data_IF_242551929250
#
_entry.id   IF_242551929250
#
_cell.length_a   1.000
_cell.length_b   1.000
_cell.length_c   1.000
_cell.angle_alpha   90.00
_cell.angle_beta   90.00
_cell.angle_gamma   90.00
#
_symmetry.space_group_name_H-M   'P 1'
#
loop_
_entity.id
_entity.type
_entity.pdbx_description
1 polymer ?
#
# COMPACT_ATOMS: atom_id res chain seq x y z
N UNK A 1 16.87 -34.09 15.20
CA UNK A 1 17.86 -33.44 14.30
C UNK A 1 16.80 -32.18 14.45
N UNK A 2 17.29 -31.01 15.46
CA UNK A 2 17.59 -29.99 14.98
C UNK A 2 17.71 -29.00 13.99
N UNK A 3 16.78 -28.91 13.45
CA UNK A 3 16.71 -28.06 12.30
C UNK A 3 17.22 -26.67 12.21
N UNK A 4 18.25 -25.99 11.67
CA UNK A 4 18.87 -24.43 12.54
C UNK A 4 17.82 -23.45 11.79
N UNK A 5 16.75 -22.95 12.56
CA UNK A 5 16.33 -21.63 12.44
C UNK A 5 17.37 -20.86 12.08
N UNK A 6 17.30 -20.55 10.53
CA UNK A 6 17.95 -19.56 10.26
C UNK A 6 17.20 -17.87 10.39
N UNK A 7 17.92 -17.40 11.14
CA UNK A 7 17.47 -16.01 11.84
C UNK A 7 18.04 -15.10 10.51
N UNK A 8 16.79 -14.94 9.90
CA UNK A 8 16.49 -13.99 8.84
C UNK A 8 16.92 -12.73 9.43
N UNK A 9 17.75 -11.73 9.21
CA UNK A 9 17.69 -9.81 9.63
C UNK A 9 17.26 -9.22 8.69
N UNK A 10 16.36 -8.26 9.49
CA UNK A 10 16.05 -7.16 8.10
C UNK A 10 17.28 -6.56 8.34
N UNK A 11 18.07 -5.94 7.15
CA UNK A 11 19.43 -4.92 6.45
C UNK A 11 18.71 -3.94 6.39
N UNK A 12 19.87 -2.73 6.72
CA UNK A 12 19.27 -1.47 6.03
C UNK A 12 20.57 -0.77 5.61
N UNK A 13 20.37 0.16 5.45
CA UNK A 13 21.22 1.20 4.42
C UNK A 13 20.93 2.80 4.29
N UNK A 14 21.84 3.03 3.96
CA UNK A 14 21.73 4.74 3.99
C UNK A 14 21.23 5.27 2.40
N UNK A 15 20.07 5.81 2.59
CA UNK A 15 19.79 6.35 1.01
C UNK A 15 19.62 8.16 1.42
N UNK A 16 19.94 8.64 0.24
CA UNK A 16 19.59 9.97 0.23
C UNK A 16 18.23 9.87 -0.57
N UNK A 17 17.38 10.67 -0.15
CA UNK A 17 15.96 11.12 -0.68
C UNK A 17 15.89 12.37 -0.39
N UNK A 18 14.60 12.89 -0.83
CA UNK A 18 13.86 14.14 -1.10
C UNK A 18 12.63 13.70 -0.69
N UNK A 19 12.21 14.45 -0.01
CA UNK A 19 10.92 14.85 1.01
C UNK A 19 10.68 15.67 1.61
N UNK A 20 9.36 15.96 2.10
CA UNK A 20 9.03 17.62 2.59
C UNK A 20 9.61 17.90 3.85
N UNK A 21 9.86 19.03 3.89
CA UNK A 21 10.59 19.10 4.89
C UNK A 21 9.67 19.49 6.20
N UNK A 22 8.65 20.03 6.41
CA UNK A 22 7.15 20.24 7.33
C UNK A 22 6.76 18.77 7.24
N UNK A 23 6.31 17.98 8.32
CA UNK A 23 5.87 16.81 8.21
C UNK A 23 5.50 16.50 9.49
N UNK A 24 4.94 17.53 10.35
CA UNK A 24 4.37 17.23 11.47
C UNK A 24 2.88 16.79 11.22
N UNK A 25 2.22 15.53 11.60
CA UNK A 25 0.61 15.31 11.74
C UNK A 25 -0.05 16.89 11.48
N UNK A 26 0.05 17.95 12.31
CA UNK A 26 -0.80 18.59 12.44
C UNK A 26 -1.10 19.70 10.93
N UNK A 27 0.41 19.82 10.83
CA UNK A 27 1.01 20.96 9.24
C UNK A 27 0.29 19.71 8.00
N UNK A 28 -0.45 18.65 8.25
CA UNK A 28 -0.42 17.84 6.97
C UNK A 28 -1.75 17.61 6.97
N UNK A 29 -2.36 17.30 8.22
CA UNK A 29 -4.22 17.45 8.35
C UNK A 29 -4.08 19.15 8.10
N UNK A 30 -3.74 20.31 8.29
CA UNK A 30 -4.41 21.51 7.66
C UNK A 30 -3.90 21.54 6.24
N UNK A 31 -2.91 21.02 5.84
CA UNK A 31 -2.11 21.07 4.19
C UNK A 31 -3.23 20.03 3.51
N UNK A 32 -3.84 18.74 3.77
CA UNK A 32 -4.95 18.48 3.14
C UNK A 32 -6.56 18.96 3.35
N UNK A 33 -6.22 19.53 4.01
CA UNK A 33 -7.97 20.16 4.57
C UNK A 33 -8.11 21.51 3.25
N UNK A 34 -6.82 22.02 3.73
CA UNK A 34 -6.58 23.41 2.49
C UNK A 34 -6.67 23.29 0.60
N UNK A 35 -5.99 22.12 0.68
CA UNK A 35 -5.81 21.33 -0.84
C UNK A 35 -7.35 21.23 -1.47
N UNK A 36 -8.48 20.62 -0.68
CA UNK A 36 -9.28 20.45 -1.05
C UNK A 36 -10.47 21.36 -0.88
N UNK A 37 -10.13 22.72 -0.51
CA UNK A 37 -10.79 24.06 -0.47
C UNK A 37 -11.04 24.57 -2.25
N UNK A 38 -12.26 24.63 -2.57
CA UNK A 38 -12.75 25.47 -3.47
C UNK A 38 -11.54 26.85 -4.44
N UNK A 39 -10.64 26.38 -4.99
CA UNK A 39 -10.01 27.61 -5.07
C UNK A 39 -8.61 27.74 -4.82
N UNK A 40 -8.68 26.50 -4.11
CA UNK A 40 -6.94 26.30 -3.31
C UNK A 40 -6.13 26.64 -4.30
N UNK A 41 -5.06 26.99 -4.17
CA UNK A 41 -3.53 27.28 -5.39
C UNK A 41 -3.02 26.24 -4.60
N UNK A 42 -2.01 25.63 -5.64
CA UNK A 42 -0.98 25.01 -5.34
C UNK A 42 0.17 25.05 -4.27
N UNK A 43 -0.10 24.42 -3.49
CA UNK A 43 1.36 24.67 -2.62
C UNK A 43 2.85 24.56 -3.29
N UNK A 44 3.70 24.97 -3.39
CA UNK A 44 5.26 24.71 -3.64
C UNK A 44 5.72 24.72 -2.29
N UNK A 45 5.74 23.42 -1.98
CA UNK A 45 6.52 22.70 -0.52
C UNK A 45 7.91 22.54 -0.37
N UNK A 46 8.57 23.22 0.34
CA UNK A 46 10.10 23.19 0.88
C UNK A 46 10.42 21.83 0.78
N UNK A 47 11.03 21.36 -0.11
CA UNK A 47 11.73 19.58 -0.10
C UNK A 47 12.89 19.74 0.68
N UNK A 48 13.08 18.86 1.36
CA UNK A 48 14.67 18.55 1.88
C UNK A 48 15.64 17.45 1.25
N UNK A 49 17.07 17.63 1.14
CA UNK A 49 17.53 16.77 0.83
C UNK A 49 18.40 15.74 1.80
N UNK A 50 18.41 14.51 2.48
CA UNK A 50 18.76 14.02 3.65
C UNK A 50 19.06 12.53 3.27
N UNK A 51 19.78 11.71 4.20
CA UNK A 51 20.28 10.86 3.89
C UNK A 51 19.68 10.09 5.56
N UNK A 52 18.72 9.01 4.85
CA UNK A 52 17.89 8.34 5.86
C UNK A 52 18.31 6.87 6.13
N UNK A 53 18.37 6.08 7.06
CA UNK A 53 18.22 4.77 7.13
C UNK A 53 16.74 4.18 6.86
N UNK A 54 16.57 3.75 5.65
CA UNK A 54 15.60 3.32 4.99
C UNK A 54 16.37 1.36 4.89
N UNK A 55 15.00 0.08 4.77
CA UNK A 55 15.09 -0.66 4.29
C UNK A 55 16.19 -1.18 3.04
N UNK A 56 16.96 -2.21 3.23
CA UNK A 56 17.89 -2.85 2.28
C UNK A 56 16.79 -4.20 1.04
N UNK A 57 16.13 -3.12 0.75
CA UNK A 57 15.44 -4.19 -1.01
C UNK A 57 16.34 -4.32 -1.82
N UNK A 58 17.69 -4.44 -1.93
CA UNK A 58 18.84 -5.00 -2.84
C UNK A 58 18.86 -6.25 -1.63
N UNK A 59 18.78 -6.69 -0.68
CA UNK A 59 18.51 -7.76 -0.02
C UNK A 59 17.15 -8.83 0.08
N UNK A 60 17.65 -9.56 -0.10
CA UNK A 60 16.33 -10.94 -0.37
C UNK A 60 16.05 -11.05 1.06
N UNK A 61 16.69 -11.32 1.87
CA UNK A 61 16.25 -11.69 3.20
C UNK A 61 15.55 -10.46 3.65
N UNK A 62 16.12 -9.82 3.96
CA UNK A 62 14.84 -8.70 3.79
C UNK A 62 13.60 -8.31 3.30
N UNK A 63 13.10 -8.32 2.19
CA UNK A 63 12.12 -8.41 1.33
C UNK A 63 11.12 -9.45 2.07
N UNK A 64 11.91 -10.67 2.09
CA UNK A 64 10.91 -11.83 2.60
C UNK A 64 10.44 -11.91 3.85
N UNK A 65 11.36 -10.88 4.96
CA UNK A 65 10.95 -10.74 6.29
C UNK A 65 9.78 -9.47 6.38
N UNK A 66 10.32 -8.92 5.51
CA UNK A 66 8.56 -7.72 5.57
C UNK A 66 7.07 -8.08 4.96
N UNK A 67 7.92 -9.03 3.84
CA UNK A 67 6.42 -9.91 3.73
C UNK A 67 6.02 -10.90 4.98
N UNK A 68 6.99 -11.91 5.82
CA UNK A 68 6.33 -12.49 6.62
C UNK A 68 5.36 -11.23 7.44
N UNK A 69 6.42 -10.19 8.09
CA UNK A 69 5.89 -9.06 8.89
C UNK A 69 4.54 -8.56 8.12
N UNK A 70 4.55 -8.80 6.89
CA UNK A 70 2.93 -8.07 6.67
C UNK A 70 2.00 -9.40 6.44
N UNK A 71 2.64 -10.56 6.17
CA UNK A 71 1.43 -11.64 6.27
C UNK A 71 0.62 -11.43 8.02
N UNK A 72 1.48 -11.39 9.15
CA UNK A 72 0.86 -10.79 10.32
C UNK A 72 0.25 -10.03 10.05
N UNK A 73 0.27 -8.77 9.68
CA UNK A 73 -1.34 -7.96 10.01
C UNK A 73 -2.81 -8.75 9.48
N UNK A 74 -1.88 -9.73 8.71
CA UNK A 74 -3.65 -10.55 8.67
C UNK A 74 -4.58 -11.46 9.97
N UNK A 75 -3.15 -11.34 10.93
CA UNK A 75 -3.34 -12.49 12.03
C UNK A 75 -3.83 -11.54 12.96
N UNK A 76 -5.00 -11.91 13.73
CA UNK A 76 -5.28 -11.00 15.00
C UNK A 76 -4.35 -11.74 16.33
N UNK A 77 -4.07 -12.46 16.73
CA UNK A 77 -4.03 -13.22 17.81
C UNK A 77 -2.08 -13.14 17.69
N UNK A 78 -1.41 -12.69 18.02
CA UNK A 78 0.41 -12.66 18.06
C UNK A 78 0.21 -14.25 18.41
N UNK A 79 1.67 -15.02 18.24
CA UNK A 79 1.87 -16.20 18.37
C UNK A 79 1.07 -17.56 18.19
N UNK A 80 -0.50 -16.97 17.65
CA UNK A 80 -1.42 -18.10 17.01
C UNK A 80 -0.55 -18.80 16.13
N UNK A 81 -1.71 -19.90 15.36
CA UNK A 81 -1.45 -21.05 14.60
C UNK A 81 -0.57 -20.56 13.42
N UNK A 82 -1.20 -19.46 12.71
CA UNK A 82 -1.09 -18.47 11.68
C UNK A 82 0.10 -17.46 12.09
N UNK A 83 0.75 -16.96 12.77
CA UNK A 83 1.66 -16.47 13.02
C UNK A 83 2.63 -16.98 12.69
N UNK A 84 3.61 -16.12 11.86
CA UNK A 84 4.79 -16.33 11.29
C UNK A 84 5.88 -15.88 12.47
N UNK A 85 6.75 -16.50 13.12
CA UNK A 85 7.96 -15.88 13.85
C UNK A 85 8.96 -14.97 12.83
N UNK A 86 9.20 -14.39 12.95
CA UNK A 86 10.14 -13.12 12.43
C UNK A 86 10.93 -12.83 12.91
N UNK A 87 11.43 -13.59 14.36
CA UNK A 87 12.91 -13.71 14.91
C UNK A 87 12.83 -11.96 15.03
N UNK A 88 14.36 -11.79 15.92
CA UNK A 88 14.42 -10.78 16.58
C UNK A 88 15.70 -10.05 15.30
N UNK A 89 15.24 -8.33 15.12
CA UNK A 89 15.28 -7.79 16.72
C UNK A 89 13.61 -7.37 16.94
N UNK A 90 12.80 -7.35 15.95
CA UNK A 90 11.34 -6.86 15.80
C UNK A 90 10.33 -7.41 16.65
N UNK A 91 9.70 -7.46 17.60
CA UNK A 91 9.06 -7.58 18.41
C UNK A 91 7.16 -7.18 17.75
N UNK A 92 6.40 -7.69 18.28
CA UNK A 92 4.91 -7.19 17.70
C UNK A 92 4.93 -6.78 19.22
N UNK A 93 3.93 -5.41 19.23
CA UNK A 93 3.98 -4.14 20.59
C UNK A 93 2.97 -3.78 20.63
N UNK A 94 1.86 -3.93 19.58
CA UNK A 94 0.37 -3.25 19.07
C UNK A 94 -0.59 -3.48 18.05
N UNK A 95 -1.48 -3.98 18.18
CA UNK A 95 -2.13 -4.46 16.95
C UNK A 95 -3.31 -3.17 17.24
N UNK A 96 -4.18 -2.81 15.97
CA UNK A 96 -5.28 -1.96 15.76
C UNK A 96 -6.10 -2.49 14.78
N UNK A 97 -7.41 -2.10 14.87
CA UNK A 97 -8.62 -2.03 14.43
C UNK A 97 -8.98 -3.20 14.69
N UNK A 98 -8.98 -4.33 15.50
CA UNK A 98 -9.28 -5.77 15.64
C UNK A 98 -10.87 -5.37 16.25
N UNK A 99 -11.00 -4.86 17.28
CA UNK A 99 -12.36 -4.48 17.46
C UNK A 99 -13.28 -3.52 17.14
N UNK A 100 -13.03 -3.31 15.52
CA UNK A 100 -14.27 -3.12 14.55
C UNK A 100 -13.71 -3.52 13.31
N UNK A 101 -14.61 -3.04 12.16
CA UNK A 101 -14.71 -2.81 10.95
C UNK A 101 -13.77 -2.11 10.58
N UNK A 102 -13.08 -1.65 11.04
CA UNK A 102 -12.15 -0.34 10.34
C UNK A 102 -10.43 -1.21 9.76
N UNK A 103 -9.39 -0.74 9.28
CA UNK A 103 -8.40 -0.71 9.14
C UNK A 103 -8.05 -1.29 10.67
N UNK A 104 -7.19 -2.50 9.64
CA UNK A 104 -6.19 -3.39 10.56
C UNK A 104 -4.96 -3.75 10.62
N UNK A 105 -3.96 -4.15 11.52
CA UNK A 105 -3.05 -4.64 11.52
C UNK A 105 -2.09 -4.47 12.64
N UNK A 106 -0.84 -4.46 12.44
CA UNK A 106 -0.09 -4.26 13.58
C UNK A 106 0.96 -3.76 13.59
N UNK A 107 2.03 -3.44 14.92
CA UNK A 107 3.37 -2.45 14.93
C UNK A 107 4.37 -2.68 15.64
N UNK A 108 5.02 -3.09 14.62
CA UNK A 108 6.45 -4.00 15.00
C UNK A 108 7.96 -3.27 15.59
N UNK A 109 8.42 -3.09 16.60
CA UNK A 109 9.71 -2.64 17.38
C UNK A 109 10.66 -2.88 17.38
N UNK A 110 11.74 -2.54 16.86
CA UNK A 110 13.10 -3.56 17.84
C UNK A 110 13.19 -3.13 19.24
N UNK A 111 14.13 -3.78 19.34
CA UNK A 111 14.88 -4.27 20.75
C UNK A 111 15.11 -2.66 21.42
N UNK A 112 15.73 -1.51 20.32
CA UNK A 112 16.08 -0.53 21.35
C UNK A 112 15.22 0.78 20.80
N UNK A 113 14.14 0.58 20.38
CA UNK A 113 12.88 1.24 20.00
C UNK A 113 13.40 2.51 18.91
N UNK A 114 14.49 1.62 18.39
CA UNK A 114 14.90 3.58 17.04
C UNK A 114 14.61 2.85 15.68
N UNK A 115 13.69 1.64 15.36
CA UNK A 115 12.88 1.94 14.42
C UNK A 115 11.76 0.79 14.40
N UNK A 116 10.48 1.55 14.05
CA UNK A 116 9.24 0.98 14.11
C UNK A 116 8.87 0.56 12.59
N UNK A 117 7.92 -0.77 12.03
CA UNK A 117 7.20 -1.27 11.49
C UNK A 117 5.94 -0.90 11.75
N UNK A 118 4.87 -0.17 10.70
CA UNK A 118 3.70 -0.51 10.64
C UNK A 118 3.25 -1.28 9.57
N UNK A 119 2.74 -2.63 9.77
CA UNK A 119 2.38 -3.18 8.98
C UNK A 119 0.72 -3.03 9.13
N UNK A 120 0.36 -2.83 7.79
CA UNK A 120 -1.16 -2.43 7.31
C UNK A 120 -1.63 -3.91 6.27
N UNK A 121 -3.09 -4.69 7.21
CA UNK A 121 -3.98 -5.39 6.73
C UNK A 121 -4.45 -5.50 4.91
N UNK A 122 -4.23 -5.57 4.03
CA UNK A 122 -5.31 -5.30 3.23
C UNK A 122 -6.61 -6.39 3.34
N UNK A 123 -7.42 -6.64 1.87
CA UNK A 123 -8.46 -7.02 2.14
C UNK A 123 -8.77 -8.40 2.44
N UNK A 124 -9.61 -8.54 3.19
CA UNK A 124 -10.74 -9.69 3.39
C UNK A 124 -11.69 -10.11 2.50
N UNK A 125 -11.28 -11.62 1.62
CA UNK A 125 -12.20 -11.39 0.56
C UNK A 125 -12.17 -13.09 0.44
N UNK A 126 -13.40 -13.63 0.03
CA UNK A 126 -13.83 -15.30 -0.10
C UNK A 126 -12.43 -15.37 -1.34
N UNK A 127 -12.16 -14.71 -2.12
CA UNK A 127 -11.33 -14.74 -2.85
C UNK A 127 -10.07 -15.23 -2.70
N UNK A 128 -9.55 -14.62 -1.42
CA UNK A 128 -8.19 -14.82 -0.92
C UNK A 128 -8.29 -15.39 0.59
N UNK A 129 -9.37 -16.30 0.42
CA UNK A 129 -9.80 -17.05 1.60
C UNK A 129 -9.33 -16.68 2.92
N UNK A 130 -9.62 -15.29 3.03
CA UNK A 130 -9.66 -14.53 4.33
C UNK A 130 -11.36 -14.13 4.62
N UNK A 131 -12.14 -14.41 5.22
CA UNK A 131 -13.39 -14.51 5.84
C UNK A 131 -12.88 -13.58 6.85
N UNK A 132 -14.26 -12.36 7.36
CA UNK A 132 -14.16 -11.43 8.37
C UNK A 132 -14.99 -10.15 8.04
N UNK A 133 -15.21 -9.75 9.39
CA UNK A 133 -15.98 -8.65 9.43
C UNK A 133 -15.50 -7.22 8.75
N UNK A 134 -14.43 -7.01 8.03
CA UNK A 134 -13.88 -6.23 7.45
C UNK A 134 -14.38 -6.29 5.99
N UNK A 135 -14.83 -7.06 5.55
CA UNK A 135 -14.94 -7.53 4.28
C UNK A 135 -15.73 -6.60 3.37
N UNK A 136 -17.12 -6.16 4.08
CA UNK A 136 -17.81 -4.43 3.11
C UNK A 136 -17.06 -3.29 3.07
N UNK A 137 -16.21 -3.12 4.24
CA UNK A 137 -15.81 -1.76 4.08
C UNK A 137 -13.99 -1.89 3.30
N UNK A 138 -13.53 -3.32 3.51
CA UNK A 138 -12.49 -3.62 2.43
C UNK A 138 -12.73 -3.07 0.69
N UNK A 139 -13.90 -3.73 0.72
CA UNK A 139 -14.06 -3.22 -0.81
C UNK A 139 -14.65 -2.17 -1.04
N UNK A 140 -15.29 -1.51 -0.15
CA UNK A 140 -16.07 -0.02 0.31
C UNK A 140 -14.59 0.68 -0.82
N UNK A 141 -13.32 0.45 -0.04
CA UNK A 141 -12.54 1.20 0.11
C UNK A 141 -12.01 0.90 -1.62
N UNK A 142 -11.37 -0.44 -1.55
CA UNK A 142 -10.33 -0.77 -2.95
C UNK A 142 -11.50 -0.65 -3.98
N UNK A 143 -12.94 -0.66 -4.01
CA UNK A 143 -13.55 0.17 -5.16
C UNK A 143 -13.20 1.76 -5.42
N UNK A 144 -13.20 2.15 -4.67
CA UNK A 144 -12.90 3.95 -3.85
C UNK A 144 -11.49 4.03 -4.40
N UNK A 145 -10.33 3.39 -4.40
CA UNK A 145 -9.36 3.65 -4.67
C UNK A 145 -8.93 3.17 -5.89
N UNK A 146 -9.30 2.45 -6.80
CA UNK A 146 -8.93 1.56 -7.53
C UNK A 146 -9.53 1.80 -9.36
N UNK A 147 -10.92 2.53 -8.64
CA UNK A 147 -12.26 2.52 -10.00
C UNK A 147 -11.93 3.43 -10.53
N UNK A 148 -12.22 3.86 -12.07
CA UNK A 148 -12.14 5.67 -12.16
C UNK A 148 -13.10 6.40 -11.87
N UNK A 149 -14.31 5.62 -11.60
CA UNK A 149 -15.22 6.55 -11.22
C UNK A 149 -16.44 5.89 -9.96
N UNK A 150 -16.01 5.60 -8.49
CA UNK A 150 -16.67 4.85 -7.96
C UNK A 150 -16.92 3.75 -8.01
N UNK A 151 -16.57 2.87 -8.82
CA UNK A 151 -17.08 1.78 -9.20
C UNK A 151 -18.05 1.51 -10.28
N UNK A 152 -17.94 2.32 -10.80
CA UNK A 152 -19.52 2.57 -12.05
C UNK A 152 -18.69 1.32 -12.91
N UNK A 153 -19.14 0.07 -12.97
CA UNK A 153 -18.79 -1.09 -14.20
C UNK A 153 -19.83 -1.20 -15.00
N UNK A 154 -20.55 -1.86 -14.53
CA UNK A 154 -21.94 -1.52 -15.49
C UNK A 154 -22.97 -1.55 -14.49
N UNK A 155 -24.17 -2.26 -14.83
CA UNK A 155 -25.86 -1.82 -14.95
C UNK A 155 -26.16 -3.20 -13.32
N UNK A 156 -25.26 -4.29 -13.56
CA UNK A 156 -25.12 -5.13 -12.14
C UNK A 156 -24.42 -4.90 -11.06
N UNK A 157 -23.79 -3.22 -11.25
CA UNK A 157 -23.09 -3.15 -9.66
C UNK A 157 -23.72 -2.07 -8.79
N UNK A 158 -23.33 -1.85 -7.87
CA UNK A 158 -23.50 -0.85 -7.18
C UNK A 158 -22.43 0.22 -6.98
N UNK A 159 -22.45 1.28 -7.06
CA UNK A 159 -21.71 2.50 -6.71
C UNK A 159 -21.17 2.66 -5.55
N UNK A 160 -19.80 2.84 -5.05
CA UNK A 160 -19.43 2.94 -3.53
C UNK A 160 -19.58 4.60 -3.68
N UNK A 161 -19.70 5.50 -4.59
CA UNK A 161 -20.00 6.85 -4.36
C UNK A 161 -20.68 7.50 -5.56
N UNK A 162 -21.09 8.60 -5.31
CA UNK A 162 -22.52 9.73 -6.29
C UNK A 162 -21.80 10.54 -6.92
N UNK A 163 -20.50 10.23 -7.67
CA UNK A 163 -19.80 10.99 -8.40
C UNK A 163 -19.85 11.27 -9.94
N UNK A 164 -20.37 9.96 -10.12
CA UNK A 164 -20.72 9.80 -11.96
C UNK A 164 -21.98 10.86 -11.93
N UNK A 165 -21.53 11.34 -13.55
CA UNK A 165 -22.36 12.48 -14.42
C UNK A 165 -23.21 11.73 -15.26
N UNK A 166 -22.79 11.40 -16.08
CA UNK A 166 -22.90 10.81 -17.58
C UNK A 166 -21.87 10.50 -18.36
N UNK A 167 -22.32 9.33 -19.43
CA UNK A 167 -21.40 8.91 -20.47
C UNK A 167 -19.44 9.32 -20.49
N UNK A 168 -18.85 8.11 -19.10
CA UNK A 168 -17.49 8.30 -19.14
C UNK A 168 -17.01 9.65 -18.61
N UNK A 169 -18.28 10.75 -17.57
CA UNK A 169 -18.10 11.85 -16.92
C UNK A 169 -18.44 11.71 -15.28
N UNK A 170 -17.25 12.19 -14.69
CA UNK A 170 -17.29 11.77 -13.41
C UNK A 170 -16.57 13.25 -12.79
N UNK A 171 -17.54 13.97 -11.39
CA UNK A 171 -16.90 14.88 -11.31
C UNK A 171 -15.61 14.56 -10.36
N UNK A 172 -14.13 15.20 -10.53
CA UNK A 172 -13.67 15.13 -9.77
C UNK A 172 -13.60 15.13 -8.10
N UNK A 173 -13.86 16.51 -7.98
CA UNK A 173 -13.89 17.21 -6.55
C UNK A 173 -14.52 16.04 -5.87
N UNK A 174 -16.09 15.90 -6.39
CA UNK A 174 -16.75 14.80 -5.66
C UNK A 174 -16.02 13.43 -5.57
N UNK A 175 -14.98 12.85 -6.36
CA UNK A 175 -14.02 11.57 -5.94
C UNK A 175 -12.79 11.50 -5.19
N UNK A 176 -12.68 13.13 -5.11
CA UNK A 176 -11.45 14.06 -3.85
C UNK A 176 -12.12 13.90 -2.74
N UNK A 177 -13.46 14.33 -2.29
CA UNK A 177 -14.29 14.60 -1.49
C UNK A 177 -14.90 12.75 -0.88
N UNK A 178 -14.85 12.32 -1.36
CA UNK A 178 -14.74 10.88 -1.42
C UNK A 178 -13.96 9.57 -0.40
N UNK A 179 -13.01 9.79 -1.13
CA UNK A 179 -11.29 9.55 -0.93
C UNK A 179 -11.15 9.85 0.64
N UNK A 180 -11.55 11.25 0.75
CA UNK A 180 -10.98 11.65 2.17
C UNK A 180 -11.88 11.57 3.37
N UNK A 181 -13.09 11.18 2.90
CA UNK A 181 -14.23 11.11 3.98
C UNK A 181 -13.81 10.46 5.23
N UNK A 182 -14.07 10.97 6.67
CA UNK A 182 -13.39 10.36 7.49
C UNK A 182 -13.38 9.33 8.12
N UNK A 183 -14.54 7.77 7.52
CA UNK A 183 -14.99 6.71 7.54
C UNK A 183 -14.02 5.67 6.62
N UNK A 184 -13.12 6.65 5.68
CA UNK A 184 -12.24 5.79 4.92
C UNK A 184 -10.95 5.38 5.48
N UNK A 185 -10.49 5.06 4.45
CA UNK A 185 -8.99 3.93 5.34
C UNK A 185 -7.61 4.79 5.28
N UNK A 186 -7.96 5.76 4.14
CA UNK A 186 -6.92 6.82 3.77
C UNK A 186 -6.71 7.63 5.71
N UNK A 187 -7.94 7.92 5.97
CA UNK A 187 -8.14 8.99 7.12
C UNK A 187 -7.49 7.78 8.43
N UNK A 188 -7.98 6.75 8.37
CA UNK A 188 -7.17 5.81 9.21
C UNK A 188 -5.95 5.50 9.34
N UNK A 189 -5.31 5.55 7.96
CA UNK A 189 -3.64 5.58 8.33
C UNK A 189 -3.50 6.59 8.22
N UNK A 190 -3.80 7.73 8.53
CA UNK A 190 -3.19 9.14 8.80
C UNK A 190 -3.18 9.11 10.67
N UNK A 191 -4.47 8.26 10.80
CA UNK A 191 -4.40 8.38 12.84
C UNK A 191 -3.69 7.79 13.72
N UNK A 192 -3.24 6.32 12.40
CA UNK A 192 -2.65 5.16 12.69
C UNK A 192 -0.97 5.90 12.99
N UNK A 193 -0.78 6.58 11.90
CA UNK A 193 0.71 7.39 11.96
C UNK A 193 1.10 8.03 12.91
N UNK A 194 -0.19 9.29 13.42
CA UNK A 194 -0.25 10.21 14.20
C UNK A 194 -0.16 9.90 15.77
N UNK A 195 -0.61 7.98 16.11
CA UNK A 195 -0.56 7.79 17.14
C UNK A 195 1.04 6.96 17.38
N UNK A 196 1.31 6.42 16.55
CA UNK A 196 2.29 5.67 16.49
C UNK A 196 3.40 6.87 16.88
N UNK A 197 3.90 7.88 16.07
CA UNK A 197 4.85 8.57 16.32
C UNK A 197 5.16 9.67 17.52
N UNK A 198 3.53 9.51 18.53
CA UNK A 198 3.47 10.10 19.45
C UNK A 198 4.34 9.07 20.41
N UNK A 199 3.76 8.13 20.74
CA UNK A 199 4.26 7.16 21.26
C UNK A 199 5.60 6.94 21.25
N UNK A 200 6.47 6.90 19.95
CA UNK A 200 7.40 7.08 19.20
C UNK A 200 8.43 8.25 18.32
N UNK A 201 8.31 9.41 18.88
CA UNK A 201 8.65 10.54 18.70
C UNK A 201 10.06 10.39 17.97
N UNK A 202 11.24 9.63 17.85
CA UNK A 202 12.15 9.76 17.92
C UNK A 202 12.86 8.31 16.83
N UNK A 203 11.58 7.31 16.63
CA UNK A 203 12.32 6.46 16.11
C UNK A 203 12.00 6.32 14.24
N UNK A 204 12.75 5.96 13.97
CA UNK A 204 12.54 5.41 11.88
C UNK A 204 11.38 4.89 11.85
N UNK A 205 10.37 5.61 11.16
CA UNK A 205 9.26 4.64 10.80
C UNK A 205 9.00 4.49 9.64
N UNK A 206 9.33 3.04 9.40
CA UNK A 206 9.03 2.41 8.29
C UNK A 206 7.89 1.74 7.96
N UNK A 207 7.23 1.40 7.14
CA UNK A 207 5.55 1.38 6.91
C UNK A 207 5.36 0.00 5.85
N UNK A 208 4.47 -0.83 5.84
CA UNK A 208 4.48 -2.20 4.88
C UNK A 208 2.75 -2.90 5.40
N UNK A 209 3.01 -3.53 3.93
CA UNK A 209 1.90 -3.42 3.61
C UNK A 209 1.06 -4.30 2.07
N UNK A 210 0.36 -5.34 1.86
CA UNK A 210 0.22 -6.35 0.96
C UNK A 210 -1.69 -5.83 0.43
N UNK A 211 -1.58 -6.30 -0.75
CA UNK A 211 -2.95 -5.54 -1.79
C UNK A 211 -3.78 -4.02 -0.96
N UNK A 212 -4.70 -3.92 -0.55
CA UNK A 212 -5.32 -2.83 -0.42
C UNK A 212 -4.40 -1.71 1.02
N UNK A 213 -3.47 -2.69 1.54
CA UNK A 213 -2.89 -2.61 2.37
C UNK A 213 -1.85 -2.13 2.15
N UNK A 214 -1.11 -2.71 1.07
CA UNK A 214 0.23 -2.14 0.22
C UNK A 214 -0.26 -0.68 0.05
N UNK A 215 -1.55 -0.20 -0.93
CA UNK A 215 -1.94 0.85 -0.93
C UNK A 215 -2.05 2.00 0.00
N UNK A 216 -2.26 1.61 1.05
CA UNK A 216 -2.48 2.17 2.12
C UNK A 216 -1.14 2.74 2.82
N UNK A 217 0.02 1.85 2.88
CA UNK A 217 1.12 1.82 3.08
C UNK A 217 2.05 2.92 2.24
N UNK A 218 1.68 2.99 0.70
CA UNK A 218 2.30 3.71 -0.38
C UNK A 218 1.21 4.88 -0.14
N UNK A 219 0.29 5.12 -0.16
CA UNK A 219 0.09 6.67 0.48
C UNK A 219 0.45 7.41 1.78
N UNK A 220 0.60 5.98 2.68
CA UNK A 220 1.25 6.84 4.18
C UNK A 220 2.47 7.37 3.78
N UNK A 221 3.32 6.36 2.89
CA UNK A 221 4.54 6.81 2.44
C UNK A 221 4.87 7.65 2.10
N UNK A 222 3.77 8.14 0.79
CA UNK A 222 3.90 9.74 0.21
C UNK A 222 3.38 10.43 0.64
N UNK A 223 2.65 10.50 1.89
CA UNK A 223 1.93 11.98 2.41
C UNK A 223 3.35 12.29 3.86
N UNK A 224 4.13 11.78 3.58
CA UNK A 224 4.98 11.85 5.08
C UNK A 224 6.14 11.62 4.65
N UNK A 225 6.63 11.21 3.60
CA UNK A 225 7.99 10.92 2.84
C UNK A 225 8.84 9.32 3.96
N UNK A 226 8.38 8.46 4.14
CA UNK A 226 8.56 7.11 4.84
C UNK A 226 8.90 6.36 3.68
N UNK A 227 10.21 5.26 4.12
CA UNK A 227 10.69 3.73 3.78
C UNK A 227 9.54 3.42 3.61
N UNK A 228 8.70 3.04 2.54
CA UNK A 228 7.71 2.14 2.48
C UNK A 228 8.01 0.75 1.59
N UNK A 229 7.19 -0.31 1.76
CA UNK A 229 7.46 -1.45 1.13
C UNK A 229 5.94 -2.18 0.74
N UNK A 230 5.69 -2.23 -0.22
CA UNK A 230 4.12 -2.39 -0.28
C UNK A 230 4.19 -3.79 -1.32
N UNK A 231 3.82 -4.99 -1.07
CA UNK A 231 3.52 -5.90 -1.15
C UNK A 231 1.96 -6.44 -2.22
N UNK A 232 2.37 -6.75 -3.99
CA UNK A 232 1.20 -6.65 -4.90
C UNK A 232 0.36 -5.47 -4.23
N UNK A 233 0.75 -4.06 -3.84
CA UNK A 233 -0.31 -3.52 -4.24
C UNK A 233 -1.32 -3.11 -5.70
N UNK A 234 -2.28 -2.46 -5.68
CA UNK A 234 -2.69 -2.26 -6.94
C UNK A 234 -2.24 -0.87 -7.41
N UNK A 235 -2.32 -0.67 -8.51
CA UNK A 235 -1.92 1.13 -8.76
C UNK A 235 -2.64 2.07 -8.13
N UNK A 236 -2.27 2.66 -6.82
CA UNK A 236 -2.42 3.97 -6.46
C UNK A 236 -2.41 5.04 -6.46
N UNK A 237 -1.66 5.12 -7.77
CA UNK A 237 -0.70 6.74 -7.97
C UNK A 237 -2.25 7.87 -8.65
N UNK A 238 -3.46 7.35 -9.17
CA UNK A 238 -4.49 8.14 -9.39
C UNK A 238 -4.94 8.43 -7.96
N UNK A 239 -5.72 7.85 -7.00
CA UNK A 239 -5.40 8.34 -5.58
C UNK A 239 -4.78 8.76 -4.97
N UNK A 240 -3.42 8.77 -5.14
CA UNK A 240 -2.58 9.56 -4.46
C UNK A 240 -2.31 11.17 -5.11
N UNK A 241 -2.60 11.00 -6.29
CA UNK A 241 -2.90 12.55 -7.25
C UNK A 241 -4.40 13.13 -6.82
N UNK A 242 -5.55 12.23 -6.41
CA UNK A 242 -6.79 12.61 -5.99
C UNK A 242 -6.77 13.30 -4.62
N UNK A 243 -5.88 12.82 -3.53
CA UNK A 243 -5.41 12.97 -2.40
C UNK A 243 -4.75 14.31 -2.48
N UNK A 244 -4.10 14.71 -3.68
CA UNK A 244 -3.12 15.90 -3.49
C UNK A 244 -2.18 15.82 -2.76
N UNK A 245 -1.63 14.51 -2.81
CA UNK A 245 -0.30 14.15 -2.09
C UNK A 245 1.40 14.89 -2.44
N UNK A 246 2.27 14.87 -1.53
CA UNK A 246 3.11 15.52 -2.33
C UNK A 246 3.96 14.71 -3.21
N UNK A 247 4.51 15.21 -4.05
CA UNK A 247 5.53 14.70 -5.11
C UNK A 247 6.28 15.51 -5.53
N UNK A 248 7.17 14.87 -4.70
CA UNK A 248 8.96 15.87 -4.88
C UNK A 248 9.51 15.52 -6.78
N UNK A 249 9.60 17.03 -6.92
CA UNK A 249 10.07 17.34 -8.30
C UNK A 249 11.62 16.67 -8.54
N UNK A 250 11.41 15.86 -8.25
CA UNK A 250 13.21 14.78 -8.65
C UNK A 250 13.02 13.53 -9.13
N UNK A 251 14.28 13.08 -9.51
CA UNK A 251 14.31 12.00 -10.16
C UNK A 251 13.47 10.78 -9.20
N UNK A 252 12.46 10.17 -9.84
CA UNK A 252 12.04 9.21 -9.39
C UNK A 252 12.29 7.69 -8.32
N UNK A 253 13.65 7.77 -8.77
CA UNK A 253 14.74 6.67 -8.20
C UNK A 253 14.80 7.57 -6.62
N UNK A 254 14.97 8.90 -6.16
CA UNK A 254 14.85 9.42 -4.74
C UNK A 254 13.97 9.00 -4.18
N UNK A 255 12.69 8.63 -4.60
CA UNK A 255 11.68 8.04 -3.76
C UNK A 255 11.82 6.63 -2.70
N UNK A 256 11.12 6.34 -1.98
CA UNK A 256 11.23 5.74 -0.64
C UNK A 256 10.27 4.55 -0.30
N UNK A 257 9.34 4.58 -1.95
CA UNK A 257 8.29 3.30 -1.74
C UNK A 257 8.30 2.76 -2.89
N UNK A 258 8.17 1.79 -2.12
CA UNK A 258 8.61 0.31 -3.54
C UNK A 258 7.91 -0.51 -3.48
N UNK A 259 6.73 -0.80 -4.62
CA UNK A 259 6.33 -1.74 -5.24
C UNK A 259 6.93 -3.26 -5.32
N UNK A 260 6.33 -4.26 -4.63
CA UNK A 260 7.06 -5.41 -4.65
C UNK A 260 6.02 -6.02 -5.24
N UNK A 261 6.08 -6.59 -6.72
CA UNK A 261 5.24 -7.90 -7.20
C UNK A 261 5.71 -8.55 -8.28
N UNK A 262 4.74 -9.13 -8.70
CA UNK A 262 5.11 -10.50 -9.58
C UNK A 262 4.28 -10.37 -11.06
N UNK A 263 4.55 -10.97 -12.10
CA UNK A 263 3.97 -10.81 -13.39
C UNK A 263 2.91 -11.48 -13.46
N UNK A 264 2.75 -12.79 -12.82
CA UNK A 264 1.52 -13.41 -12.52
C UNK A 264 0.36 -13.13 -11.27
N UNK A 265 0.56 -11.89 -11.16
CA UNK A 265 -0.56 -11.49 -10.18
C UNK A 265 -1.21 -10.45 -11.14
N UNK A 266 -2.44 -10.72 -11.37
CA UNK A 266 -3.38 -9.33 -12.25
C UNK A 266 -4.37 -8.90 -11.53
N UNK A 267 -3.60 -8.58 -10.31
CA UNK A 267 -4.05 -7.03 -9.25
C UNK A 267 -3.15 -6.34 -9.21
N UNK A 268 -1.76 -7.06 -9.32
CA UNK A 268 -0.57 -5.53 -9.55
C UNK A 268 -0.31 -5.15 -11.17
N UNK A 269 -0.51 -6.05 -11.50
CA UNK A 269 -0.27 -5.65 -13.06
C UNK A 269 -1.31 -4.95 -13.43
N UNK A 270 -2.19 -4.51 -12.99
CA UNK A 270 -3.66 -4.02 -13.10
C UNK A 270 -4.71 -4.81 -14.74
N UNK A 271 -4.51 -5.89 -14.65
CA UNK A 271 -5.34 -6.62 -15.43
C UNK A 271 -6.34 -7.70 -15.23
N UNK A 272 -6.69 -7.21 -14.11
CA UNK A 272 -7.99 -8.09 -13.55
C UNK A 272 -9.36 -7.18 -13.14
N UNK A 273 -9.65 -6.50 -14.48
CA UNK A 273 -10.58 -5.82 -14.96
C UNK A 273 -11.42 -6.17 -15.79
N UNK A 274 -11.67 -7.37 -16.62
CA UNK A 274 -12.52 -7.76 -17.67
C UNK A 274 -13.69 -8.16 -16.77
N UNK A 275 -15.04 -7.97 -17.36
CA UNK A 275 -16.21 -8.84 -17.14
C UNK A 275 -16.04 -10.32 -17.05
N UNK A 276 -15.33 -11.08 -17.42
CA UNK A 276 -15.34 -12.44 -16.77
C UNK A 276 -13.89 -12.65 -16.03
N UNK A 277 -13.44 -11.51 -15.45
CA UNK A 277 -12.22 -11.30 -14.73
C UNK A 277 -12.85 -12.15 -13.17
N UNK A 278 -12.14 -12.51 -11.94
CA UNK A 278 -12.29 -12.82 -10.90
C UNK A 278 -12.61 -11.46 -10.13
N UNK A 279 -12.09 -10.86 -10.12
CA UNK A 279 -12.10 -9.53 -9.75
C UNK A 279 -13.45 -8.55 -10.24
N UNK A 280 -13.58 -8.89 -11.02
CA UNK A 280 -15.18 -8.25 -11.71
C UNK A 280 -15.92 -9.24 -10.89
N UNK A 281 -16.00 -10.38 -11.03
CA UNK A 281 -16.99 -11.18 -10.44
C UNK A 281 -17.37 -11.40 -8.84
N UNK A 282 -16.20 -10.88 -8.15
CA UNK A 282 -15.96 -10.34 -7.11
C UNK A 282 -16.57 -9.32 -6.80
N UNK A 283 -16.87 -8.18 -7.47
CA UNK A 283 -17.32 -7.14 -7.41
C UNK A 283 -16.39 -6.16 -6.75
N UNK A 284 -15.06 -6.23 -7.31
CA UNK A 284 -13.98 -5.37 -6.86
C UNK A 284 -13.43 -4.54 -8.24
N UNK A 285 -13.63 -3.67 -8.56
CA UNK A 285 -13.44 -2.14 -9.44
C UNK A 285 -12.42 -2.44 -9.82
N UNK A 286 -11.35 -2.82 -10.44
CA UNK A 286 -9.62 -2.59 -9.85
C UNK A 286 -9.13 -2.26 -11.57
N UNK A 287 -9.64 -0.54 -11.69
CA UNK A 287 -9.07 -0.28 -13.44
C UNK A 287 -8.32 0.31 -13.28
N UNK A 288 -7.39 0.72 -11.89
CA UNK A 288 -5.75 1.82 -12.06
C UNK A 288 -4.93 0.58 -12.24
N UNK A 289 -3.96 0.66 -12.35
CA UNK A 289 -2.32 -0.02 -12.61
C UNK A 289 -1.22 0.85 -12.57
N UNK A 290 -1.44 2.06 -12.58
CA UNK A 290 -0.21 3.02 -12.20
C UNK A 290 0.14 3.18 -10.38
N UNK A 291 1.58 3.20 -10.48
CA UNK A 291 2.17 2.80 -8.77
C UNK A 291 2.60 4.27 -8.73
N UNK A 292 2.54 4.29 -7.48
CA UNK A 292 2.91 5.91 -7.04
C UNK A 292 4.45 6.16 -5.78
N UNK A 293 5.29 5.20 -6.96
CA UNK A 293 6.42 4.53 -6.17
C UNK A 293 7.58 4.00 -7.08
N UNK A 294 8.62 3.25 -6.74
CA UNK A 294 9.37 2.50 -7.83
C UNK A 294 8.78 0.76 -7.94
N UNK A 295 8.64 0.56 -9.17
CA UNK A 295 8.20 -0.66 -9.27
C UNK A 295 8.98 -2.40 -9.32
N UNK A 296 9.27 -3.05 -8.25
CA UNK A 296 9.94 -3.67 -8.22
C UNK A 296 9.56 -5.41 -8.44
N UNK A 297 9.48 -5.54 -9.82
CA UNK A 297 9.03 -6.88 -10.28
C UNK A 297 9.63 -7.98 -10.12
N UNK A 298 8.88 -9.23 -9.91
CA UNK A 298 8.98 -10.12 -10.21
C UNK A 298 9.03 -10.92 -11.69
N UNK A 299 9.73 -11.65 -12.41
CA UNK A 299 9.18 -11.74 -13.59
C UNK A 299 9.13 -13.82 -14.06
N UNK A 300 7.78 -13.98 -12.87
CA UNK A 300 7.26 -15.17 -12.75
C UNK A 300 6.52 -15.74 -13.92
N UNK A 301 5.97 -15.23 -14.41
CA UNK A 301 5.85 -15.97 -15.79
C UNK A 301 6.92 -16.63 -16.43
N UNK A 302 7.75 -15.58 -16.96
CA UNK A 302 9.02 -16.41 -17.99
C UNK A 302 9.55 -16.94 -17.15
N UNK A 303 10.45 -16.78 -15.77
CA UNK A 303 11.21 -17.49 -14.69
C UNK A 303 10.62 -18.78 -14.32
N UNK A 304 9.40 -18.90 -14.13
CA UNK A 304 8.90 -20.15 -13.11
C UNK A 304 7.74 -20.23 -13.79
N UNK A 305 7.49 -20.26 -15.37
CA UNK A 305 5.90 -20.65 -16.08
C UNK A 305 4.85 -20.68 -15.08
N UNK A 306 4.33 -19.65 -14.26
CA UNK A 306 3.36 -19.22 -13.52
C UNK A 306 2.35 -18.64 -14.75
N UNK A 307 1.11 -19.04 -14.07
CA UNK A 307 0.46 -18.26 -14.68
C UNK A 307 -0.28 -17.76 -14.14
N UNK A 308 -1.11 -16.63 -15.21
CA UNK A 308 -1.98 -15.22 -14.32
C UNK A 308 -2.86 -15.93 -13.56
N UNK A 309 -3.24 -15.72 -12.65
CA UNK A 309 -3.83 -16.08 -11.46
C UNK A 309 -4.02 -15.18 -10.52
N UNK A 310 -5.25 -15.29 -9.65
CA UNK A 310 -5.29 -14.56 -8.54
C UNK A 310 -4.64 -15.09 -7.52
N UNK A 311 -4.42 -16.35 -7.34
CA UNK A 311 -4.19 -16.90 -6.47
C UNK A 311 -2.77 -16.57 -6.07
N UNK A 312 -1.65 -16.20 -6.93
CA UNK A 312 -0.24 -14.99 -7.07
C UNK A 312 -0.64 -14.23 -6.42
N UNK A 313 -1.65 -13.46 -6.08
CA UNK A 313 -1.90 -12.97 -5.23
C UNK A 313 -1.77 -12.55 -4.19
N UNK A 314 -1.41 -13.82 -3.53
CA UNK A 314 -1.67 -13.84 -1.77
C UNK A 314 -0.24 -13.38 -1.35
N UNK A 315 -0.17 -12.74 -0.36
CA UNK A 315 0.86 -12.65 0.64
C UNK A 315 1.93 -14.13 1.17
N UNK A 316 0.73 -15.33 1.73
CA UNK A 316 1.74 -16.33 1.73
C UNK A 316 3.08 -16.51 0.39
N UNK A 317 2.09 -17.63 -0.55
CA UNK A 317 2.94 -17.72 -2.37
C UNK A 317 4.38 -15.99 -2.23
N UNK A 318 3.81 -15.23 -1.95
CA UNK A 318 4.56 -14.26 -2.68
C UNK A 318 6.32 -14.59 -1.49
N UNK A 319 5.89 -15.15 -0.28
CA UNK A 319 7.10 -15.51 0.70
C UNK A 319 7.91 -16.56 -0.26
N UNK A 320 6.92 -17.60 -0.91
CA UNK A 320 7.73 -18.80 -1.22
C UNK A 320 8.51 -18.76 -2.71
N UNK A 321 7.84 -17.72 -3.31
CA UNK A 321 8.49 -16.78 -4.62
C UNK A 321 9.67 -16.55 -4.20
N UNK A 322 9.92 -15.57 -3.44
CA UNK A 322 10.88 -14.83 -2.90
C UNK A 322 12.28 -15.38 -2.68
N UNK A 323 11.90 -16.71 -1.93
CA UNK A 323 12.90 -17.61 -1.94
C UNK A 323 13.02 -18.78 -2.43
N UNK A 324 12.68 -18.62 -3.81
CA UNK A 324 12.91 -19.36 -5.40
C UNK A 324 13.92 -18.30 -5.85
N UNK A 325 14.29 -17.26 -5.38
CA UNK A 325 15.14 -16.79 -6.31
C UNK A 325 16.33 -15.96 -5.46
N UNK A 326 17.65 -15.97 -6.08
CA UNK A 326 18.87 -15.60 -5.71
C UNK A 326 18.84 -14.60 -4.92
N UNK A 327 18.12 -13.16 -5.84
CA UNK A 327 18.53 -11.45 -5.77
C UNK A 327 17.25 -11.38 -5.99
N UNK A 328 17.19 -10.11 -5.24
CA UNK A 328 16.12 -8.88 -5.87
C UNK A 328 15.46 -8.48 -7.17
N UNK A 329 14.68 -8.36 -7.41
CA UNK A 329 14.03 -7.49 -8.84
C UNK A 329 14.72 -6.19 -8.61
N UNK A 330 15.54 -5.84 -9.95
CA UNK A 330 15.66 -4.38 -10.07
C UNK A 330 14.62 -3.25 -10.07
N UNK A 331 14.32 -2.31 -9.09
CA UNK A 331 13.21 -1.36 -9.17
C UNK A 331 13.57 -0.11 -9.85
N UNK A 332 12.60 0.24 -11.09
CA UNK A 332 12.34 1.48 -11.48
C UNK A 332 11.23 1.73 -11.47
N UNK A 333 11.55 3.22 -12.07
CA UNK A 333 10.13 4.28 -12.05
C UNK A 333 9.27 3.14 -13.45
N UNK A 334 8.21 3.57 -13.10
CA UNK A 334 6.46 3.27 -13.75
C UNK A 334 7.43 4.35 -14.96
N UNK A 335 7.15 3.55 -16.27
CA UNK A 335 7.71 4.38 -17.80
C UNK A 335 5.61 4.89 -18.13
N UNK A 336 5.24 6.36 -18.28
CA UNK A 336 4.59 7.18 -18.75
C UNK A 336 3.23 5.91 -18.29
N UNK A 337 2.65 5.92 -17.29
CA UNK A 337 1.51 5.42 -16.68
C UNK A 337 0.45 6.06 -17.41
N UNK A 338 -0.94 5.73 -17.78
CA UNK A 338 -2.10 6.62 -17.17
C UNK A 338 -3.21 5.77 -17.34
N UNK A 339 -3.77 6.30 -15.80
CA UNK A 339 -4.85 5.21 -15.56
C UNK A 339 -6.02 6.36 -15.87
N UNK A 340 -7.33 5.57 -16.26
CA UNK A 340 -8.51 6.08 -16.76
C UNK A 340 -9.21 7.11 -17.84
N UNK A 341 -8.18 6.90 -18.61
CA UNK A 341 -7.94 7.44 -20.08
C UNK A 341 -9.05 7.91 -20.68
N UNK A 342 -9.82 6.61 -20.59
CA UNK A 342 -11.87 7.22 -21.59
C UNK A 342 -12.35 8.09 -20.36
N UNK A 343 -11.87 8.27 -19.26
CA UNK A 343 -12.86 9.25 -18.36
C UNK A 343 -12.65 10.81 -18.52
N UNK A 344 -13.31 11.39 -18.41
CA UNK A 344 -13.35 12.92 -18.27
C UNK A 344 -13.79 13.32 -16.61
N UNK A 345 -12.57 13.93 -16.75
CA UNK A 345 -12.32 14.64 -15.20
C UNK A 345 -13.17 15.71 -15.11
N UNK A 346 -14.55 16.34 -14.33
CA UNK A 346 -14.86 17.65 -14.50
C UNK A 346 -15.34 18.48 -13.00
#
# INVERSE_FOLDING_TARGET
MASGRRSFHVSSQLKTVTRMSERDPNFIESYLHYARTKGAVAIDFDWMHEDIMVPNITDRDTLVEFAKITADAYVEVPEGADWIDVGLPYNETGGFGWDSNGLRGHVFVDETNTTVIIAIKGTSAALFHSDGDTVSNDKVNDNLLFSCCCARISYLWSTVCDCYEKSYTCSQSCLEGALYAEDKYYRATLDIYRNTTSLYPTANIWVTGHSLGGAMSALLGRTYGLPTIAFESPGEQLAAQRLHLPFPPIPLNETTVWHVGNTADPIFMGVCNGPTSVCWLGGYAMETQCHAGLECIYDTVNDKRWHISISNHRIRPIIDMMLSYNTTPTCVAPTNCQDCYDWNFV
#
